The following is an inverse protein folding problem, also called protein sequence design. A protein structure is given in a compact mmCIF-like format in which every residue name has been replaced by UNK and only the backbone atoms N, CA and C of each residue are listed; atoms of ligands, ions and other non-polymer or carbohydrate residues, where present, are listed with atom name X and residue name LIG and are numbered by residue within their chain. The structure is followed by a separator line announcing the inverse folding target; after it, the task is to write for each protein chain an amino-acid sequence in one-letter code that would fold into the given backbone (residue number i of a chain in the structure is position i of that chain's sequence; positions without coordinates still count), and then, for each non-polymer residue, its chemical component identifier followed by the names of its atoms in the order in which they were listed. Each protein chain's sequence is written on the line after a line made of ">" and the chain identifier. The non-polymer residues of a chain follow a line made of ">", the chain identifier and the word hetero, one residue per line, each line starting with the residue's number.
data_IF_175961072414
#
_entry.id   IF_175961072414
#
_cell.length_a   1.000
_cell.length_b   1.000
_cell.length_c   1.000
_cell.angle_alpha   90.00
_cell.angle_beta   90.00
_cell.angle_gamma   90.00
#
_symmetry.space_group_name_H-M   'P 1'
#
loop_
_entity.id
_entity.type
_entity.pdbx_description
1 polymer ?
#
# COMPACT_ATOMS: atom_id res chain seq x y z
N UNK A 1 -0.70 -1.52 -8.31
CA UNK A 1 -1.70 -0.98 -7.71
C UNK A 1 -1.91 0.53 -7.66
N UNK A 2 -2.23 1.27 -7.60
CA UNK A 2 -2.57 2.71 -7.96
C UNK A 2 -2.10 3.42 -6.41
N UNK A 3 -1.23 4.51 -6.36
CA UNK A 3 -1.36 5.33 -5.08
C UNK A 3 -1.55 7.10 -5.38
N UNK A 4 -2.25 7.60 -4.38
CA UNK A 4 -2.24 9.17 -4.27
C UNK A 4 -1.95 9.91 -2.94
N UNK A 5 -1.16 10.65 -3.07
CA UNK A 5 -1.07 11.66 -2.15
C UNK A 5 -1.63 13.16 -2.49
N UNK A 6 -2.05 14.03 -1.42
CA UNK A 6 -2.32 15.51 -1.83
C UNK A 6 -1.67 15.97 -2.79
N UNK A 7 -0.45 15.68 -2.74
CA UNK A 7 0.63 16.42 -3.88
C UNK A 7 0.54 15.43 -5.55
N UNK A 8 0.97 14.22 -5.47
CA UNK A 8 1.37 13.90 -6.38
C UNK A 8 0.68 12.11 -6.40
N UNK A 9 0.82 11.39 -7.44
CA UNK A 9 0.24 10.54 -7.61
C UNK A 9 0.71 9.53 -8.41
N UNK A 10 0.65 7.91 -8.80
CA UNK A 10 1.59 7.34 -9.70
C UNK A 10 0.82 5.64 -9.50
N UNK A 11 1.56 4.52 -10.07
CA UNK A 11 1.42 3.35 -9.91
C UNK A 11 2.80 2.58 -9.25
N UNK A 12 2.72 1.77 -9.16
CA UNK A 12 3.81 0.88 -8.45
C UNK A 12 3.35 -0.72 -8.04
N UNK A 13 4.28 -1.42 -7.43
CA UNK A 13 4.30 -2.49 -6.71
C UNK A 13 4.64 -2.07 -5.42
N UNK A 14 3.81 -3.46 -4.65
CA UNK A 14 3.57 -3.41 -3.42
C UNK A 14 4.73 -4.53 -3.21
N UNK A 15 5.72 -4.57 -1.92
CA UNK A 15 6.46 -5.77 -1.85
C UNK A 15 6.55 -5.31 0.03
N UNK A 16 6.88 -6.48 0.70
CA UNK A 16 7.24 -6.65 2.19
C UNK A 16 5.88 -6.23 2.77
N UNK A 17 5.02 -6.74 2.47
CA UNK A 17 3.84 -6.52 2.98
C UNK A 17 3.27 -6.88 3.98
N UNK A 18 2.74 -6.56 5.49
CA UNK A 18 2.42 -7.18 6.39
C UNK A 18 1.38 -6.18 7.05
N UNK A 19 0.73 -6.40 8.26
CA UNK A 19 -0.64 -5.86 8.95
C UNK A 19 -0.23 -4.67 9.60
N UNK A 20 1.33 -4.30 9.13
CA UNK A 20 1.05 -2.85 9.67
C UNK A 20 1.57 -1.69 8.79
N UNK A 21 2.23 -2.38 7.56
CA UNK A 21 2.86 -1.26 6.49
C UNK A 21 3.41 -2.25 5.26
N UNK A 22 3.85 -1.61 4.42
CA UNK A 22 4.60 -2.07 3.43
C UNK A 22 5.54 -0.94 2.80
N UNK A 23 6.35 -1.52 1.43
CA UNK A 23 6.99 -0.65 0.76
C UNK A 23 6.27 -0.85 -0.71
N UNK A 24 6.60 -0.05 -0.91
CA UNK A 24 6.10 0.78 -2.67
C UNK A 24 6.80 0.60 -3.26
N UNK A 25 6.97 0.07 -4.28
CA UNK A 25 8.33 0.31 -5.65
C UNK A 25 6.96 1.60 -6.64
N UNK A 26 7.99 2.18 -6.57
CA UNK A 26 7.48 3.79 -7.32
C UNK A 26 8.43 4.77 -7.81
N UNK A 27 8.80 5.10 -9.11
CA UNK A 27 9.71 6.14 -9.23
C UNK A 27 8.66 7.30 -8.95
N UNK A 28 7.60 7.51 -8.25
CA UNK A 28 7.32 9.08 -8.15
C UNK A 28 7.67 9.73 -6.25
N UNK A 29 7.85 10.91 -6.42
CA UNK A 29 8.10 11.51 -5.35
C UNK A 29 7.14 11.86 -4.34
N UNK A 30 7.25 11.40 -2.85
CA UNK A 30 6.47 11.73 -1.86
C UNK A 30 7.71 11.77 -0.97
N UNK A 31 6.92 12.49 0.56
CA UNK A 31 7.94 13.04 1.13
C UNK A 31 7.69 12.25 2.57
N UNK A 32 8.35 12.11 3.81
CA UNK A 32 8.21 11.95 5.12
C UNK A 32 6.74 12.13 5.39
N UNK A 33 6.10 11.77 5.87
CA UNK A 33 4.83 12.29 6.75
C UNK A 33 3.72 12.35 5.71
N UNK A 34 3.67 12.58 5.14
CA UNK A 34 2.55 12.53 4.00
C UNK A 34 1.50 11.71 4.03
N UNK A 35 0.49 11.66 4.00
CA UNK A 35 -0.89 10.25 4.05
C UNK A 35 -0.83 10.53 2.54
N UNK A 36 -0.64 8.78 2.65
CA UNK A 36 -1.18 8.19 0.98
C UNK A 36 -1.86 7.38 1.03
N UNK A 37 -2.71 7.24 -0.13
CA UNK A 37 -3.90 6.06 -0.22
C UNK A 37 -3.44 5.38 -1.69
N UNK A 38 -3.73 4.31 -0.96
CA UNK A 38 -3.70 2.63 -1.59
C UNK A 38 -4.60 2.05 -2.13
N UNK A 39 -4.83 2.31 -3.93
CA UNK A 39 -5.76 1.42 -4.20
C UNK A 39 -5.44 -0.04 -4.95
N UNK A 40 -5.81 -1.14 -4.04
CA UNK A 40 -5.48 -2.16 -4.51
C UNK A 40 -6.76 -3.18 -4.96
N UNK A 41 -6.16 -3.78 -5.80
CA UNK A 41 -6.97 -4.76 -6.86
C UNK A 41 -6.61 -5.82 -6.08
N UNK A 42 -7.97 -6.84 -5.28
CA UNK A 42 -7.57 -8.12 -4.83
C UNK A 42 -9.32 -8.86 -5.76
N UNK A 43 -8.80 -9.81 -6.35
CA UNK A 43 -9.81 -10.67 -6.88
C UNK A 43 -11.10 -10.09 -7.12
N UNK A 44 -10.44 -9.40 -8.04
CA UNK A 44 -11.89 -8.05 -8.78
C UNK A 44 -12.57 -6.93 -8.13
N UNK A 45 -11.43 -6.48 -6.66
CA UNK A 45 -12.42 -5.88 -5.89
C UNK A 45 -11.18 -4.70 -5.59
N UNK A 46 -11.66 -3.28 -5.23
CA UNK A 46 -10.93 -2.69 -4.58
C UNK A 46 -10.89 -2.25 -3.75
N UNK A 47 -9.34 -2.66 -3.06
CA UNK A 47 -9.23 -2.47 -1.27
C UNK A 47 -8.11 -1.03 -1.46
N UNK A 48 -9.30 -0.20 -1.03
CA UNK A 48 -8.62 0.96 -0.33
C UNK A 48 -7.79 1.19 0.93
N UNK A 49 -6.57 1.49 0.85
CA UNK A 49 -5.99 1.84 2.12
C UNK A 49 -5.50 3.01 2.15
N UNK A 50 -5.80 3.68 3.98
CA UNK A 50 -4.57 5.01 3.77
C UNK A 50 -3.40 4.49 4.66
N UNK A 51 -2.43 5.26 4.58
CA UNK A 51 -1.19 5.04 5.22
C UNK A 51 0.10 6.72 5.35
N UNK A 52 0.80 6.48 6.47
CA UNK A 52 2.07 7.92 6.47
C UNK A 52 3.45 6.83 6.31
N UNK A 53 3.64 8.09 5.39
CA UNK A 53 4.72 8.21 4.87
C UNK A 53 5.83 7.74 5.82
N UNK A 54 6.78 6.56 5.98
CA UNK A 54 7.67 6.54 7.13
C UNK A 54 9.05 7.28 6.74
N UNK A 55 9.23 6.86 5.25
CA UNK A 55 11.12 6.94 4.67
C UNK A 55 10.91 6.79 3.21
N UNK A 56 11.26 7.49 2.68
CA UNK A 56 11.87 7.11 0.93
C UNK A 56 13.24 6.82 0.42
N UNK A 57 12.99 6.33 -0.27
CA UNK A 57 14.60 5.54 -0.81
C UNK A 57 14.16 6.11 -2.32
N UNK A 58 15.17 6.83 -2.94
CA UNK A 58 15.06 7.76 -4.23
C UNK A 58 14.84 7.02 -5.10
N UNK A 59 14.34 7.16 -6.16
CA UNK A 59 14.13 6.65 -7.23
C UNK A 59 13.69 4.81 -7.37
N UNK A 60 13.69 4.71 -5.99
CA UNK A 60 13.31 3.14 -5.54
C UNK A 60 11.61 3.25 -5.01
N UNK A 61 11.03 3.73 -4.31
CA UNK A 61 9.79 3.94 -3.74
C UNK A 61 9.93 4.80 -2.37
N UNK A 62 8.80 3.90 -1.70
CA UNK A 62 8.92 5.06 0.10
C UNK A 62 7.98 3.50 0.95
N UNK A 63 8.44 3.37 2.16
CA UNK A 63 7.77 2.71 3.10
C UNK A 63 6.25 3.61 3.63
N UNK A 64 5.43 2.05 3.99
CA UNK A 64 4.24 2.89 4.45
C UNK A 64 3.78 2.17 5.25
N UNK A 65 3.33 3.29 6.31
CA UNK A 65 2.55 2.87 7.67
C UNK A 65 1.17 2.38 7.35
N UNK A 66 0.36 1.89 7.71
CA UNK A 66 -1.46 1.67 7.69
C UNK A 66 -1.64 2.55 9.01
N UNK A 67 -2.55 2.68 8.24
CA UNK A 67 -3.47 3.85 9.27
C UNK A 67 -5.07 3.02 9.10
N UNK A 68 -5.43 2.49 9.99
CA UNK A 68 -6.71 1.54 10.15
C UNK A 68 -7.63 2.58 11.28
N UNK A 69 -8.99 2.10 10.82
CA UNK A 69 -10.02 2.25 11.73
C UNK A 69 -10.32 1.22 11.81
N UNK A 70 -11.22 0.30 12.64
CA UNK A 70 -12.35 -1.14 12.76
C UNK A 70 -12.33 -1.63 11.98
N UNK A 71 -13.38 -1.48 10.93
CA UNK A 71 -13.77 -2.77 9.63
C UNK A 71 -12.38 -2.37 8.58
N UNK A 72 -12.08 -0.96 8.47
CA UNK A 72 -11.11 -1.04 7.47
C UNK A 72 -9.80 -2.26 7.80
N UNK A 73 -9.11 -2.28 8.60
CA UNK A 73 -8.15 -3.40 9.96
C UNK A 73 -8.47 -4.82 8.73
N UNK A 74 -9.76 -5.02 9.17
CA UNK A 74 -10.34 -6.41 9.07
C UNK A 74 -10.59 -6.45 7.38
N UNK A 75 -10.99 -5.88 6.47
CA UNK A 75 -10.83 -6.00 5.05
C UNK A 75 -9.37 -6.03 4.88
N UNK A 76 -8.13 -5.27 4.69
CA UNK A 76 -6.97 -5.32 4.59
C UNK A 76 -6.24 -6.48 4.99
N UNK A 77 -6.60 -7.15 5.96
CA UNK A 77 -6.05 -8.45 6.78
C UNK A 77 -6.90 -9.75 5.79
N UNK A 78 -8.08 -9.74 5.06
CA UNK A 78 -8.40 -10.40 3.89
C UNK A 78 -7.65 -10.55 3.01
N UNK A 79 -7.59 -8.64 2.36
CA UNK A 79 -7.12 -8.67 0.90
C UNK A 79 -5.75 -9.48 1.44
N UNK A 80 -4.36 -8.91 2.64
CA UNK A 80 -3.34 -9.52 2.58
C UNK A 80 -3.45 -10.82 2.80
N UNK A 81 -3.90 -11.33 2.75
CA UNK A 81 -4.80 -12.96 2.88
C UNK A 81 -4.57 -13.73 1.60
N UNK A 82 -5.46 -13.39 0.78
CA UNK A 82 -5.84 -13.39 -0.76
C UNK A 82 -4.80 -13.24 -1.35
N UNK A 83 -4.09 -12.21 -1.18
CA UNK A 83 -2.63 -11.70 -2.02
C UNK A 83 -1.58 -12.99 -1.84
N UNK A 84 -1.37 -13.40 0.12
CA UNK A 84 -0.37 -14.28 -0.22
C UNK A 84 -0.96 -15.85 -0.23
N UNK A 85 -2.14 -16.34 -0.64
CA UNK A 85 -3.34 -17.41 -1.10
C UNK A 85 -2.38 -17.19 -2.37
N UNK A 86 -2.61 -16.30 -2.98
CA UNK A 86 -2.83 -16.75 -4.86
C UNK A 86 -1.03 -16.05 -5.01
N UNK A 87 -0.09 -15.77 -4.38
CA UNK A 87 1.24 -16.05 -4.39
C UNK A 87 1.84 -17.60 -3.98
N UNK A 88 1.19 -18.24 -3.31
CA UNK A 88 1.35 -19.72 -2.54
C UNK A 88 1.21 -20.45 -4.47
N UNK A 89 0.00 -19.98 -4.54
CA UNK A 89 -0.16 -21.25 -5.85
C UNK A 89 0.28 -20.96 -6.93
N UNK A 90 1.48 -20.18 -7.19
CA UNK A 90 2.44 -20.10 -8.25
C UNK A 90 3.70 -20.51 -8.14
#
# INVERSE_FOLDING_TARGET
>A
MRWETLKTQGRGFICDLSSSGCFVLSGGEVAQGELARLDLLVSDEVVIVWGTVVYTISEMGFALRFLFGGREEEDFIKAVRALEATAANE
#
